data_IF_235957878952
#
_entry.id   IF_235957878952
#
_cell.length_a   1.000
_cell.length_b   1.000
_cell.length_c   1.000
_cell.angle_alpha   90.00
_cell.angle_beta   90.00
_cell.angle_gamma   90.00
#
_symmetry.space_group_name_H-M   'P 1'
#
loop_
_entity.id
_entity.type
_entity.pdbx_description
1 polymer ?
#
# COMPACT_ATOMS: atom_id res chain seq x y z
N UNK A 1 -27.92 -80.59 22.64
CA UNK A 1 -26.86 -80.18 23.25
C UNK A 1 -26.51 -79.04 23.91
N UNK A 2 -26.39 -78.58 25.71
CA UNK A 2 -26.37 -77.89 26.04
C UNK A 2 -25.31 -76.48 25.50
N UNK A 3 -25.44 -75.31 25.84
CA UNK A 3 -25.35 -74.03 26.48
C UNK A 3 -24.05 -74.08 26.91
N UNK A 4 -22.94 -72.82 26.67
CA UNK A 4 -22.14 -72.37 28.12
C UNK A 4 -21.33 -72.75 28.23
N UNK A 5 -19.93 -71.90 27.82
CA UNK A 5 -19.21 -71.35 29.28
C UNK A 5 -18.16 -70.53 28.75
N UNK A 6 -18.41 -69.33 28.21
CA UNK A 6 -17.44 -67.99 28.01
C UNK A 6 -16.39 -67.90 29.10
N UNK A 7 -14.83 -68.52 28.69
CA UNK A 7 -13.90 -67.67 29.15
C UNK A 7 -12.83 -67.49 28.79
N UNK A 8 -13.14 -65.43 28.52
CA UNK A 8 -12.40 -64.52 28.31
C UNK A 8 -11.19 -64.50 29.45
N UNK A 9 -9.77 -64.68 28.37
CA UNK A 9 -9.07 -64.36 29.25
C UNK A 9 -8.50 -63.31 28.39
N UNK A 10 -7.97 -62.16 29.26
CA UNK A 10 -7.98 -60.93 28.68
C UNK A 10 -6.06 -60.59 29.16
N UNK A 11 -5.51 -59.59 28.17
CA UNK A 11 -3.99 -59.37 28.17
C UNK A 11 -4.33 -57.80 27.00
N UNK A 12 -4.07 -56.67 27.74
CA UNK A 12 -4.55 -55.15 27.17
C UNK A 12 -3.88 -54.45 25.75
N UNK A 13 -4.29 -54.07 25.10
CA UNK A 13 -4.10 -52.93 23.70
C UNK A 13 -3.39 -51.75 24.80
N UNK A 14 -2.26 -51.44 24.55
CA UNK A 14 -1.28 -50.19 25.39
C UNK A 14 -1.55 -49.54 23.83
N UNK A 15 -2.58 -48.92 23.57
CA UNK A 15 -2.46 -47.93 22.27
C UNK A 15 -2.08 -46.92 23.00
N UNK A 16 -0.69 -46.12 22.91
CA UNK A 16 -0.24 -44.74 23.10
C UNK A 16 -1.01 -43.94 21.75
N UNK A 17 -2.60 -43.18 22.12
CA UNK A 17 -2.53 -42.46 21.50
C UNK A 17 -1.85 -40.78 22.24
N UNK A 18 -1.06 -40.50 21.79
CA UNK A 18 -0.04 -39.24 21.98
C UNK A 18 -0.90 -38.76 20.75
N UNK A 19 -2.09 -38.04 20.92
CA UNK A 19 -2.49 -36.59 20.49
C UNK A 19 -1.89 -35.14 20.45
N UNK A 20 -0.83 -34.76 20.15
CA UNK A 20 0.01 -34.04 20.03
C UNK A 20 -0.95 -32.79 19.36
N UNK A 21 -1.91 -32.58 20.30
CA UNK A 21 -2.53 -31.27 19.94
C UNK A 21 -1.35 -29.89 19.70
N UNK A 22 -0.69 -30.50 18.74
CA UNK A 22 0.30 -28.83 18.53
C UNK A 22 -1.19 -27.38 17.30
N UNK A 23 -1.52 -26.56 18.61
CA UNK A 23 -1.71 -25.75 19.02
C UNK A 23 -0.62 -24.91 18.09
N UNK A 24 -0.11 -24.88 17.27
CA UNK A 24 1.23 -23.74 16.53
C UNK A 24 0.52 -22.64 15.98
N UNK A 25 0.42 -21.69 17.31
CA UNK A 25 0.37 -20.45 16.79
C UNK A 25 1.67 -19.94 15.71
N UNK A 26 1.48 -20.02 14.80
CA UNK A 26 2.04 -19.28 13.58
C UNK A 26 2.38 -17.76 14.36
N UNK A 27 3.67 -17.09 14.35
CA UNK A 27 4.61 -16.20 14.91
C UNK A 27 3.56 -15.54 14.00
N UNK A 28 3.19 -14.21 14.27
CA UNK A 28 2.34 -13.06 13.97
C UNK A 28 3.34 -12.90 12.87
N UNK A 29 2.48 -13.07 11.28
CA UNK A 29 3.11 -12.45 10.04
C UNK A 29 3.58 -11.08 10.03
N UNK A 30 5.21 -10.95 9.83
CA UNK A 30 6.60 -9.63 9.70
C UNK A 30 5.66 -9.02 8.27
N UNK A 31 5.48 -7.35 8.63
CA UNK A 31 5.75 -6.98 7.30
C UNK A 31 6.68 -7.50 6.44
N UNK A 32 6.85 -7.18 5.01
CA UNK A 32 7.18 -7.50 4.46
C UNK A 32 8.61 -6.26 4.21
N UNK A 33 8.51 -5.34 4.53
CA UNK A 33 9.16 -4.15 4.56
C UNK A 33 9.99 -4.01 6.07
N UNK A 34 9.17 -4.65 6.67
CA UNK A 34 9.90 -4.70 8.17
C UNK A 34 11.49 -4.12 8.32
N UNK A 35 11.76 -3.06 8.71
CA UNK A 35 13.08 -2.56 9.14
C UNK A 35 13.87 -2.23 7.55
N UNK A 36 12.92 -1.89 6.72
CA UNK A 36 13.68 -1.30 5.65
C UNK A 36 13.87 -0.05 5.86
N UNK A 37 14.64 0.68 5.11
CA UNK A 37 14.93 2.22 5.43
C UNK A 37 14.25 3.29 4.16
N UNK A 38 13.14 2.77 4.20
CA UNK A 38 12.29 3.72 3.50
C UNK A 38 11.45 4.69 4.32
N UNK A 39 11.27 5.83 3.83
CA UNK A 39 10.57 6.71 4.49
C UNK A 39 11.38 7.83 5.24
N UNK A 40 10.95 9.08 5.04
CA UNK A 40 11.77 10.33 6.21
C UNK A 40 10.80 11.27 5.55
N UNK A 41 10.10 12.45 6.79
CA UNK A 41 10.18 13.51 7.35
C UNK A 41 10.36 14.42 5.39
N UNK A 42 8.85 14.86 5.27
CA UNK A 42 8.98 16.02 3.97
C UNK A 42 8.01 16.84 3.97
N UNK A 43 8.05 17.76 2.99
CA UNK A 43 6.63 18.73 2.83
C UNK A 43 7.13 19.72 1.65
N UNK A 44 6.01 19.20 1.37
CA UNK A 44 5.74 19.66 -0.16
C UNK A 44 3.92 20.40 -0.11
N UNK A 45 3.84 21.05 -1.78
CA UNK A 45 2.83 21.99 -1.79
C UNK A 45 1.58 20.94 -2.04
N UNK A 46 0.68 21.01 -1.77
CA UNK A 46 -0.42 20.46 -1.76
C UNK A 46 -1.65 21.33 -2.66
N UNK A 47 -2.28 20.21 -3.72
CA UNK A 47 -3.02 20.59 -4.99
C UNK A 47 -3.77 21.89 -4.19
N UNK A 48 -4.16 22.48 -3.17
CA UNK A 48 -4.49 23.28 -2.67
C UNK A 48 -3.77 25.04 -3.03
N UNK A 49 -2.28 24.17 -2.64
CA UNK A 49 -1.33 25.30 -2.74
C UNK A 49 -0.55 25.45 -0.92
N UNK A 50 -0.83 25.03 -0.33
CA UNK A 50 -1.53 25.14 0.97
C UNK A 50 0.40 23.71 1.65
N UNK A 51 1.19 24.25 2.28
CA UNK A 51 1.97 22.65 2.76
C UNK A 51 1.48 22.09 2.98
N UNK A 52 2.17 20.20 2.97
CA UNK A 52 1.64 19.49 2.99
C UNK A 52 2.94 18.82 3.79
N UNK A 53 2.76 18.37 5.11
CA UNK A 53 3.78 17.14 5.71
C UNK A 53 3.43 16.00 5.91
N UNK A 54 4.61 15.65 5.85
CA UNK A 54 4.35 14.04 5.79
C UNK A 54 3.57 13.73 7.55
N UNK A 55 4.27 14.54 9.09
CA UNK A 55 3.83 14.24 10.24
C UNK A 55 2.35 14.97 10.31
N UNK A 56 1.39 15.47 8.97
CA UNK A 56 -0.12 16.21 8.89
C UNK A 56 -0.90 14.28 9.10
N UNK A 57 -0.35 13.58 8.85
CA UNK A 57 -1.26 11.77 8.97
C UNK A 57 -0.93 10.84 9.95
N UNK A 58 0.09 11.83 11.12
CA UNK A 58 0.47 10.88 12.05
C UNK A 58 -0.50 10.50 12.53
N UNK A 59 -0.15 9.08 13.05
CA UNK A 59 -1.27 8.29 13.64
C UNK A 59 -2.83 7.59 12.79
N UNK A 60 -2.10 8.14 11.32
CA UNK A 60 -2.61 7.41 9.95
C UNK A 60 -2.28 6.54 9.46
N UNK A 61 -2.30 5.41 8.51
CA UNK A 61 -2.34 4.74 7.57
C UNK A 61 -1.94 5.40 6.66
N UNK A 62 -0.79 4.99 5.47
CA UNK A 62 -0.61 6.22 4.31
C UNK A 62 -0.56 5.04 3.28
N UNK A 63 -1.11 5.59 2.22
CA UNK A 63 -0.95 4.96 0.61
C UNK A 63 -0.14 6.06 -0.16
N UNK A 64 1.49 5.60 -0.49
CA UNK A 64 1.87 6.75 -0.77
C UNK A 64 2.36 6.21 -2.96
N UNK A 65 2.12 7.22 -3.84
CA UNK A 65 2.68 6.76 -4.99
C UNK A 65 3.27 8.19 -5.46
N UNK A 66 4.32 7.70 -6.30
CA UNK A 66 5.07 8.91 -6.90
C UNK A 66 4.91 8.38 -8.61
N UNK A 67 4.16 9.75 -8.93
CA UNK A 67 4.12 9.84 -10.39
C UNK A 67 3.20 10.87 -11.31
N UNK A 68 3.08 11.23 -12.43
CA UNK A 68 2.89 12.23 -12.94
C UNK A 68 1.73 12.70 -13.78
N UNK A 69 1.17 13.48 -13.95
CA UNK A 69 -0.44 13.43 -14.39
C UNK A 69 -0.58 13.35 -16.18
N UNK A 70 0.32 14.00 -16.63
CA UNK A 70 0.59 13.41 -18.04
C UNK A 70 1.53 12.05 -18.80
N UNK A 71 0.75 11.21 -17.92
CA UNK A 71 1.44 10.09 -18.30
C UNK A 71 0.72 9.40 -18.94
N UNK A 72 0.85 9.03 -20.49
CA UNK A 72 -0.06 8.17 -21.21
C UNK A 72 -0.65 6.88 -20.87
N UNK A 73 0.02 6.35 -19.81
CA UNK A 73 0.26 4.79 -19.80
C UNK A 73 -0.13 4.31 -18.15
N UNK A 74 1.19 4.29 -17.60
CA UNK A 74 0.85 3.25 -16.27
C UNK A 74 0.37 4.17 -15.27
N UNK A 75 0.84 5.57 -15.25
CA UNK A 75 0.35 6.24 -13.70
C UNK A 75 -1.10 6.27 -13.72
N UNK A 76 -2.30 6.48 -14.34
CA UNK A 76 -3.57 6.58 -14.31
C UNK A 76 -3.96 5.21 -14.24
N UNK A 77 -3.56 4.06 -14.64
CA UNK A 77 -4.05 2.98 -14.32
C UNK A 77 -3.91 2.63 -12.84
N UNK A 78 -2.16 2.62 -12.35
CA UNK A 78 -1.98 2.04 -10.87
C UNK A 78 -2.91 2.84 -10.15
N UNK A 79 -2.98 4.08 -10.52
CA UNK A 79 -3.52 5.18 -9.25
C UNK A 79 -5.03 4.76 -8.99
N UNK A 80 -5.58 4.28 -10.34
CA UNK A 80 -7.14 4.24 -10.86
C UNK A 80 -6.93 2.50 -9.79
N UNK A 81 -6.16 1.59 -10.05
CA UNK A 81 -6.78 0.63 -9.17
C UNK A 81 -6.33 0.15 -7.59
N UNK A 82 -5.03 1.29 -7.60
CA UNK A 82 -4.79 1.87 -5.88
C UNK A 82 -6.22 2.49 -5.25
N UNK A 83 -6.89 3.15 -6.09
CA UNK A 83 -7.87 3.79 -5.40
C UNK A 83 -9.01 3.30 -5.14
N UNK A 84 -9.42 2.28 -6.87
CA UNK A 84 -10.38 1.06 -6.32
C UNK A 84 -10.28 0.34 -5.40
N UNK A 85 -9.21 -0.18 -5.10
CA UNK A 85 -8.65 -1.16 -4.04
C UNK A 85 -9.16 -0.60 -2.82
N UNK A 86 -8.50 0.71 -2.55
CA UNK A 86 -9.42 1.41 -1.87
C UNK A 86 -10.59 1.64 -1.21
N UNK A 87 -11.29 1.71 -1.96
CA UNK A 87 -13.06 1.98 -1.80
C UNK A 87 -13.14 0.71 -1.73
N UNK A 88 -13.32 -0.28 -2.26
CA UNK A 88 -13.50 -1.92 -1.97
C UNK A 88 -12.98 -1.88 -0.26
N UNK A 89 -11.75 -1.53 -0.15
CA UNK A 89 -11.86 -1.83 1.50
C UNK A 89 -12.65 -0.77 2.26
N UNK A 90 -12.79 0.41 2.56
CA UNK A 90 -13.32 1.05 2.43
C UNK A 90 -14.97 0.74 2.70
N UNK A 91 -15.33 -0.50 1.98
CA UNK A 91 -16.78 -0.40 2.26
C UNK A 91 -16.67 -1.25 2.59
N UNK A 92 -16.15 -2.67 2.74
CA UNK A 92 -15.54 -3.84 3.41
C UNK A 92 -15.58 -3.44 5.38
N UNK A 93 -14.70 -2.41 5.20
CA UNK A 93 -13.65 -1.66 6.53
C UNK A 93 -14.20 -0.39 6.80
N UNK A 94 -15.32 0.28 6.93
CA UNK A 94 -15.43 1.52 7.08
C UNK A 94 -14.64 2.20 8.07
N UNK A 95 -14.42 1.46 9.30
CA UNK A 95 -13.68 2.49 10.19
C UNK A 95 -12.32 2.43 9.90
N UNK A 96 -11.52 1.34 9.70
CA UNK A 96 -10.15 1.28 9.19
C UNK A 96 -9.79 1.62 8.04
N UNK A 97 -10.97 1.81 7.22
CA UNK A 97 -10.85 2.78 5.52
C UNK A 97 -10.56 4.16 5.74
N UNK A 98 -11.36 4.36 7.15
CA UNK A 98 -11.30 5.83 7.63
C UNK A 98 -10.10 6.41 8.07
N UNK A 99 -9.37 5.71 8.25
CA UNK A 99 -7.61 5.58 9.21
C UNK A 99 -6.45 5.59 7.94
N UNK A 100 -6.95 5.64 6.49
CA UNK A 100 -6.22 5.39 5.63
C UNK A 100 -6.34 6.66 4.67
N UNK A 101 -5.00 7.79 4.51
CA UNK A 101 -4.85 8.67 4.01
C UNK A 101 -4.00 8.26 2.52
N UNK A 102 -4.97 8.55 1.36
CA UNK A 102 -3.81 7.92 -0.06
C UNK A 102 -2.95 9.65 -0.71
N UNK A 103 -2.11 9.57 -0.70
CA UNK A 103 -0.89 10.30 -1.03
C UNK A 103 -0.91 9.88 -2.40
N UNK A 104 0.04 11.29 -3.56
CA UNK A 104 -0.02 11.30 -4.48
C UNK A 104 1.25 12.10 -4.54
N UNK A 105 2.51 12.26 -4.90
CA UNK A 105 3.54 12.90 -5.54
C UNK A 105 3.69 12.88 -6.56
N UNK A 106 3.91 13.94 -7.11
CA UNK A 106 4.05 14.21 -8.77
C UNK A 106 5.78 14.49 -8.78
N UNK A 107 6.32 13.65 -9.60
CA UNK A 107 8.02 13.87 -9.76
C UNK A 107 8.03 14.88 -11.15
N UNK A 108 6.89 15.70 -11.72
CA UNK A 108 7.05 16.69 -12.39
C UNK A 108 6.35 17.60 -12.60
N UNK A 109 6.84 18.55 -11.66
CA UNK A 109 6.95 20.06 -11.40
C UNK A 109 6.59 20.87 -12.04
N UNK A 110 6.89 20.90 -13.34
CA UNK A 110 7.22 21.93 -14.39
C UNK A 110 5.60 21.65 -15.32
N UNK A 111 5.18 20.58 -14.91
CA UNK A 111 3.62 20.29 -15.93
C UNK A 111 2.36 20.21 -14.63
N UNK A 112 3.14 19.41 -13.83
CA UNK A 112 1.71 19.27 -12.98
C UNK A 112 2.04 20.09 -11.28
N UNK A 113 0.94 21.27 -11.69
CA UNK A 113 0.81 22.52 -10.75
C UNK A 113 -0.34 21.93 -9.73
N UNK A 114 -0.43 22.91 -8.88
CA UNK A 114 -1.69 22.51 -7.66
C UNK A 114 -2.90 22.50 -8.17
N UNK A 115 -3.18 23.17 -9.01
CA UNK A 115 -4.64 22.73 -9.80
C UNK A 115 -4.67 21.61 -11.15
N UNK A 116 -3.40 21.55 -11.74
CA UNK A 116 -4.02 20.19 -12.24
C UNK A 116 -3.52 18.68 -11.42
N UNK A 117 -2.82 18.71 -10.05
CA UNK A 117 -3.08 18.11 -9.53
C UNK A 117 -4.35 17.36 -8.79
N UNK A 118 -5.23 18.81 -8.41
CA UNK A 118 -6.29 18.91 -7.78
C UNK A 118 -7.91 17.84 -9.15
N UNK A 119 -7.19 18.38 -10.34
CA UNK A 119 -8.00 18.15 -11.49
C UNK A 119 -8.04 16.36 -11.45
N UNK A 120 -6.40 15.59 -11.89
CA UNK A 120 -6.18 14.70 -11.65
C UNK A 120 -6.63 14.05 -10.36
N UNK A 121 -6.60 13.98 -8.91
CA UNK A 121 -6.82 12.89 -8.36
C UNK A 121 -8.27 13.02 -7.62
N UNK A 122 -9.03 14.03 -7.78
CA UNK A 122 -10.42 14.32 -7.94
C UNK A 122 -11.19 13.57 -8.31
N UNK A 123 -10.87 13.18 -9.63
CA UNK A 123 -11.02 11.78 -10.48
C UNK A 123 -10.93 10.60 -9.87
N UNK A 124 -9.72 10.26 -9.00
CA UNK A 124 -9.72 8.90 -8.50
C UNK A 124 -10.65 8.55 -7.43
N UNK A 125 -10.57 9.31 -6.31
CA UNK A 125 -10.43 9.35 -4.91
C UNK A 125 -10.45 10.64 -4.26
N UNK A 126 -12.27 11.08 -2.96
CA UNK A 126 -12.31 12.47 -2.83
C UNK A 126 -11.64 12.82 -1.43
N UNK A 127 -10.53 11.61 -0.89
CA UNK A 127 -9.42 11.86 -0.25
C UNK A 127 -8.08 11.74 -0.50
N UNK A 128 -7.81 11.10 -2.21
CA UNK A 128 -6.31 11.22 -2.40
C UNK A 128 -6.27 13.18 -2.60
N UNK A 129 -4.85 12.99 -2.00
CA UNK A 129 -4.09 14.29 -1.73
C UNK A 129 -3.01 14.35 -2.84
N UNK A 130 -2.89 15.02 -3.84
CA UNK A 130 -1.59 15.60 -4.86
C UNK A 130 -0.80 16.36 -4.07
N UNK A 131 0.60 16.59 -4.73
CA UNK A 131 1.23 16.74 -4.19
C UNK A 131 2.46 17.30 -4.98
N UNK A 132 3.14 18.45 -4.91
CA UNK A 132 3.97 18.98 -5.81
C UNK A 132 5.50 19.52 -5.27
N UNK A 133 6.30 20.26 -5.59
CA UNK A 133 7.30 20.76 -5.05
C UNK A 133 8.72 21.69 -5.98
N UNK A 134 9.55 21.72 -5.24
CA UNK A 134 11.11 22.39 -6.21
C UNK A 134 11.22 21.00 -6.56
N UNK A 135 12.14 21.00 -7.60
CA UNK A 135 12.88 19.74 -8.02
C UNK A 135 13.57 18.88 -6.84
N UNK A 136 14.66 20.23 -6.43
CA UNK A 136 15.14 20.13 -4.99
C UNK A 136 14.61 19.27 -4.22
N UNK A 137 13.18 19.09 -3.84
CA UNK A 137 12.30 18.45 -2.53
C UNK A 137 11.98 17.26 -3.23
N UNK A 138 11.63 17.14 -4.49
CA UNK A 138 11.15 16.20 -5.07
C UNK A 138 12.55 14.76 -5.33
N UNK A 139 13.64 14.97 -5.47
CA UNK A 139 14.19 14.36 -5.67
C UNK A 139 15.03 13.65 -4.37
N UNK A 140 14.69 14.71 -3.18
CA UNK A 140 15.06 14.66 -1.95
C UNK A 140 13.94 13.32 -1.08
N UNK A 141 12.64 13.43 -1.66
CA UNK A 141 11.89 12.71 -0.93
C UNK A 141 11.52 11.39 -1.90
N UNK A 142 12.09 11.22 -3.50
CA UNK A 142 12.16 9.95 -3.95
C UNK A 142 13.19 9.25 -3.09
N UNK A 143 14.37 9.80 -3.40
CA UNK A 143 15.74 9.18 -2.74
C UNK A 143 15.18 8.29 -1.22
N UNK A 144 14.81 9.33 -0.44
CA UNK A 144 14.00 8.85 0.97
C UNK A 144 13.06 7.88 0.95
N UNK A 145 12.44 7.46 -0.01
CA UNK A 145 10.92 6.37 -0.17
C UNK A 145 11.67 5.73 -1.00
N UNK A 146 12.86 4.95 -1.73
CA UNK A 146 13.70 4.55 -2.62
C UNK A 146 12.72 4.80 -4.12
N UNK A 147 12.32 5.32 -4.63
CA UNK A 147 11.32 5.71 -5.71
C UNK A 147 12.94 6.28 -6.62
N UNK A 148 12.77 5.99 -7.81
CA UNK A 148 13.10 6.71 -8.57
C UNK A 148 12.52 7.17 -9.72
N UNK A 149 12.94 8.30 -10.53
CA UNK A 149 12.33 9.07 -12.09
C UNK A 149 13.65 9.25 -12.49
N UNK A 150 13.29 9.61 -13.97
CA UNK A 150 13.96 10.34 -15.09
C UNK A 150 13.29 10.90 -16.07
N UNK A 151 13.27 12.60 -16.16
CA UNK A 151 12.62 13.20 -17.14
C UNK A 151 13.36 13.13 -18.47
N UNK A 152 12.63 12.36 -19.73
CA UNK A 152 13.15 12.54 -20.99
C UNK A 152 13.33 13.35 -21.79
N UNK A 153 14.10 13.61 -22.77
CA UNK A 153 14.32 14.77 -23.60
C UNK A 153 13.19 14.81 -24.26
N UNK A 154 12.80 16.44 -24.21
CA UNK A 154 11.32 16.77 -25.06
C UNK A 154 11.47 16.38 -26.67
N UNK A 155 10.43 15.86 -27.30
CA UNK A 155 10.54 15.57 -28.44
C UNK A 155 10.34 16.56 -29.47
N UNK A 156 10.15 16.93 -31.45
CA UNK A 156 10.36 18.18 -31.79
C UNK A 156 9.42 18.91 -31.77
N UNK A 157 7.41 18.10 -30.80
CA UNK A 157 6.24 19.24 -30.79
C UNK A 157 6.48 19.39 -28.77
N UNK A 158 7.58 19.55 -28.41
CA UNK A 158 8.29 19.75 -26.88
C UNK A 158 7.41 18.89 -26.19
N UNK A 159 6.47 17.76 -26.23
CA UNK A 159 6.46 17.05 -25.02
C UNK A 159 7.43 16.17 -24.33
N UNK A 160 7.08 15.66 -23.44
CA UNK A 160 8.32 14.52 -22.87
C UNK A 160 7.29 13.24 -22.03
N UNK A 161 8.33 12.68 -21.66
CA UNK A 161 7.98 11.19 -21.23
C UNK A 161 8.48 11.94 -19.68
N UNK A 162 7.89 11.13 -18.51
CA UNK A 162 9.10 10.92 -16.95
C UNK A 162 9.06 8.66 -17.03
N UNK A 163 9.76 8.79 -16.83
CA UNK A 163 9.89 7.66 -16.66
C UNK A 163 10.11 7.32 -14.87
N UNK A 164 9.59 6.57 -14.32
CA UNK A 164 9.41 6.76 -12.54
C UNK A 164 9.10 5.01 -12.07
N UNK A 165 9.33 5.16 -10.59
CA UNK A 165 8.94 3.62 -9.68
C UNK A 165 7.14 3.62 -9.79
N UNK A 166 7.14 2.82 -10.35
CA UNK A 166 5.40 1.90 -10.89
C UNK A 166 5.39 1.17 -9.00
N UNK A 167 5.14 1.71 -8.21
CA UNK A 167 5.20 1.68 -6.99
C UNK A 167 3.88 1.92 -5.88
N UNK A 168 2.89 1.73 -5.42
CA UNK A 168 2.22 2.08 -4.32
C UNK A 168 2.50 1.16 -2.97
N UNK A 169 3.27 1.94 -1.71
CA UNK A 169 3.32 1.71 -0.63
C UNK A 169 2.31 2.06 0.49
N UNK A 170 2.41 1.31 1.22
CA UNK A 170 1.75 1.29 2.07
C UNK A 170 2.50 1.42 3.45
N UNK A 171 2.14 2.41 4.30
CA UNK A 171 2.82 2.93 5.96
C UNK A 171 1.87 3.17 6.74
N UNK A 172 2.45 2.62 7.72
CA UNK A 172 1.68 2.61 9.30
C UNK A 172 1.52 3.95 9.96
N UNK A 173 0.76 3.59 10.89
CA UNK A 173 0.51 4.58 11.65
C UNK A 173 1.85 5.85 12.47
N UNK A 174 2.58 4.85 12.74
CA UNK A 174 3.88 5.68 13.41
C UNK A 174 5.07 5.63 11.89
N UNK A 175 4.62 5.89 10.75
CA UNK A 175 5.08 6.05 9.42
C UNK A 175 6.19 5.01 9.26
N UNK A 176 6.22 3.73 9.45
CA UNK A 176 6.88 2.74 8.92
C UNK A 176 6.24 2.65 7.33
N UNK A 177 7.46 1.81 7.17
CA UNK A 177 6.82 0.80 5.71
C UNK A 177 6.34 -0.02 5.85
N UNK A 178 5.10 -0.57 5.32
CA UNK A 178 4.58 -2.09 5.91
C UNK A 178 4.79 -2.71 4.36
N UNK A 179 3.85 -2.47 3.25
CA UNK A 179 3.92 -3.31 2.35
C UNK A 179 4.41 -2.43 0.54
N UNK A 180 4.41 -2.98 -0.36
CA UNK A 180 4.07 -2.34 -1.70
C UNK A 180 2.47 -2.92 -2.06
N UNK A 181 1.46 -2.24 -2.37
CA UNK A 181 -0.01 -2.45 -2.54
C UNK A 181 0.50 -3.19 -4.35
N UNK A 182 -0.15 -4.31 -4.40
CA UNK A 182 -0.55 -5.41 -5.58
C UNK A 182 -0.91 -4.53 -6.67
N UNK A 183 -0.98 -3.13 -7.03
CA UNK A 183 -1.56 -2.58 -8.01
C UNK A 183 -1.35 -2.89 -9.67
N UNK A 184 -0.88 -3.83 -10.13
CA UNK A 184 -0.06 -4.72 -11.38
C UNK A 184 -1.28 -5.95 -10.95
N UNK A 185 -1.72 -6.41 -10.04
CA UNK A 185 -2.78 -7.48 -10.10
C UNK A 185 -4.27 -7.09 -9.91
N UNK A 186 -4.42 -5.45 -10.03
CA UNK A 186 -6.06 -5.68 -9.77
C UNK A 186 -6.47 -5.03 -8.55
N UNK A 187 -7.37 -4.12 -8.05
CA UNK A 187 -8.00 -3.36 -6.62
C UNK A 187 -8.53 -4.56 -6.31
N UNK A 188 -8.75 -5.83 -6.64
CA UNK A 188 -9.44 -6.81 -5.53
C UNK A 188 -8.00 -7.28 -5.04
N UNK A 189 -6.98 -6.97 -5.27
CA UNK A 189 -5.41 -7.43 -4.59
C UNK A 189 -5.06 -6.28 -4.06
N UNK A 190 -5.45 -5.47 -4.42
CA UNK A 190 -5.08 -3.99 -3.16
C UNK A 190 -6.01 -3.97 -2.27
N UNK A 191 -7.01 -4.20 -2.48
CA UNK A 191 -7.96 -5.00 -0.74
C UNK A 191 -7.38 -5.39 -0.08
N UNK A 192 -7.03 -6.91 -0.42
CA UNK A 192 -6.23 -7.98 0.54
C UNK A 192 -5.69 -7.77 0.60
N UNK A 193 -4.33 -6.97 0.33
CA UNK A 193 -2.81 -6.69 1.14
C UNK A 193 -3.30 -5.64 2.20
N UNK A 194 -4.75 -4.65 1.84
CA UNK A 194 -5.01 -3.47 2.99
C UNK A 194 -5.67 -4.19 3.74
N UNK A 195 -6.48 -5.47 4.02
CA UNK A 195 -7.22 -6.59 5.04
C UNK A 195 -6.03 -6.95 5.45
N UNK A 196 -4.89 -6.95 5.28
CA UNK A 196 -4.02 -7.71 5.88
C UNK A 196 -3.51 -6.93 6.90
N UNK A 197 -2.86 -5.68 6.36
CA UNK A 197 -1.97 -4.75 6.82
C UNK A 197 -2.32 -3.56 8.36
N UNK A 198 -3.75 -3.28 7.73
CA UNK A 198 -4.82 -2.55 8.14
C UNK A 198 -5.74 -2.71 9.49
N UNK A 199 -5.05 -2.96 11.17
CA UNK A 199 -5.68 -3.21 11.86
C UNK A 199 -6.16 -2.60 12.80
#
# INVERSE_FOLDING_TARGET
MNRDTMLRNSAPLVAALLALAACQDAPPEQSPLAGAAIGAEFTLTGEDGDPVSWSDFDGQYRTLYFGYTYCPDVCPVDTQRAMAGLKAFEQANPELGAQIQPLFVSVDPARDTPAVLAEFTDSFHPRLIGMTGTKEQIDAVTEAFAAVYSIEEPNEAGGYLVGHTNITYLFGPDGEPLAMLPTDQGPEAVAAELDKWVR
#
